data_IF_007937862702
#
_entry.id   IF_007937862702
#
_cell.length_a   1.000
_cell.length_b   1.000
_cell.length_c   1.000
_cell.angle_alpha   90.00
_cell.angle_beta   90.00
_cell.angle_gamma   90.00
#
_symmetry.space_group_name_H-M   'P 1'
#
loop_
_entity.id
_entity.type
_entity.pdbx_description
1 polymer ?
#
# COMPACT_ATOMS: atom_id res chain seq x y z
N UNK A 1 -32.96 -41.40 -11.45
CA UNK A 1 -32.21 -40.46 -12.57
C UNK A 1 -30.71 -40.44 -11.75
N UNK A 2 -29.56 -41.55 -11.59
CA UNK A 2 -28.50 -41.36 -11.45
C UNK A 2 -27.97 -40.29 -12.00
N UNK A 3 -26.90 -39.59 -11.17
CA UNK A 3 -26.23 -38.67 -11.26
C UNK A 3 -24.70 -38.94 -10.67
N UNK A 4 -24.21 -39.44 -11.69
CA UNK A 4 -22.78 -39.82 -11.46
C UNK A 4 -22.16 -38.79 -11.24
N UNK A 5 -21.68 -38.16 -10.02
CA UNK A 5 -20.76 -37.10 -9.98
C UNK A 5 -19.35 -37.56 -9.77
N UNK A 6 -18.35 -37.63 -10.50
CA UNK A 6 -17.11 -37.63 -10.88
C UNK A 6 -16.24 -36.30 -9.29
N UNK A 7 -16.38 -37.18 -8.44
CA UNK A 7 -15.51 -36.16 -7.32
C UNK A 7 -14.03 -36.87 -7.81
N UNK A 8 -13.57 -35.67 -8.08
CA UNK A 8 -12.23 -35.62 -8.57
C UNK A 8 -10.89 -35.94 -7.14
N UNK A 9 -10.82 -36.73 -6.49
CA UNK A 9 -10.21 -37.09 -5.13
C UNK A 9 -9.34 -35.94 -5.11
N UNK A 10 -10.03 -35.37 -4.08
CA UNK A 10 -9.22 -34.21 -3.49
C UNK A 10 -8.99 -35.20 -2.27
N UNK A 11 -6.87 -35.34 -2.06
CA UNK A 11 -6.37 -36.02 -0.92
C UNK A 11 -6.98 -35.60 0.28
N UNK A 12 -7.85 -36.22 0.92
CA UNK A 12 -8.13 -36.61 2.59
C UNK A 12 -6.71 -35.68 3.25
N UNK A 13 -7.45 -34.40 3.83
CA UNK A 13 -6.10 -33.78 4.68
C UNK A 13 -6.17 -34.73 5.71
N UNK A 14 -4.74 -35.72 5.36
CA UNK A 14 -3.76 -36.12 6.59
C UNK A 14 -3.48 -34.79 7.59
N UNK A 15 -3.61 -35.68 9.03
CA UNK A 15 -2.72 -34.39 9.55
C UNK A 15 -1.71 -33.58 9.47
N UNK A 16 -1.53 -32.77 8.64
CA UNK A 16 -0.07 -31.87 8.51
C UNK A 16 0.05 -31.49 9.84
N UNK A 17 1.06 -31.52 10.89
CA UNK A 17 1.25 -31.12 11.32
C UNK A 17 2.21 -29.86 10.97
N UNK A 18 1.48 -28.76 10.74
CA UNK A 18 2.38 -27.57 10.64
C UNK A 18 3.45 -27.17 11.87
N UNK A 19 4.98 -27.76 11.05
CA UNK A 19 6.13 -27.45 11.42
C UNK A 19 6.07 -25.98 11.56
N UNK A 20 5.50 -24.69 12.26
CA UNK A 20 5.27 -23.21 12.04
C UNK A 20 6.97 -23.17 12.83
N UNK A 21 7.61 -23.52 11.63
CA UNK A 21 9.17 -23.03 11.41
C UNK A 21 8.46 -21.22 11.04
N UNK A 22 8.34 -20.33 12.12
CA UNK A 22 7.73 -19.06 11.85
C UNK A 22 9.26 -18.49 11.45
N UNK A 23 9.53 -18.83 9.92
CA UNK A 23 10.59 -17.63 9.23
C UNK A 23 10.34 -16.43 9.98
N UNK A 24 11.57 -15.39 10.78
CA UNK A 24 10.83 -14.07 11.15
C UNK A 24 9.92 -13.36 9.75
N UNK A 25 9.08 -12.75 9.57
CA UNK A 25 8.29 -12.36 8.80
C UNK A 25 9.59 -11.29 8.64
N UNK A 26 9.74 -11.18 6.83
CA UNK A 26 10.79 -10.48 5.97
C UNK A 26 10.11 -8.87 6.51
N UNK A 27 11.72 -7.67 6.72
CA UNK A 27 11.59 -6.67 7.78
C UNK A 27 10.41 -6.20 6.76
N UNK A 28 9.58 -5.45 7.13
CA UNK A 28 8.13 -5.27 6.33
C UNK A 28 8.44 -4.04 5.42
N UNK A 29 9.51 -2.90 5.81
CA UNK A 29 10.01 -1.62 5.48
C UNK A 29 11.34 -2.36 4.36
N UNK A 30 10.79 -2.08 2.82
CA UNK A 30 12.08 -1.67 2.02
C UNK A 30 13.39 -1.08 2.90
N UNK A 31 14.88 -1.15 2.34
CA UNK A 31 15.76 -0.52 3.26
C UNK A 31 15.72 0.85 2.79
N UNK A 32 15.96 2.00 4.15
CA UNK A 32 15.83 3.21 4.30
C UNK A 32 16.41 3.99 5.25
N UNK A 33 16.55 5.28 5.42
CA UNK A 33 17.42 6.18 5.55
C UNK A 33 18.95 6.25 4.95
N UNK A 34 19.65 6.91 6.04
CA UNK A 34 21.45 6.97 6.01
C UNK A 34 22.30 5.40 5.27
N UNK A 35 21.56 4.42 5.96
CA UNK A 35 22.34 3.09 5.40
C UNK A 35 21.80 2.17 3.97
N UNK A 36 20.74 3.02 4.03
CA UNK A 36 20.22 2.90 2.32
C UNK A 36 20.76 3.79 1.40
N UNK A 37 21.51 4.65 2.19
CA UNK A 37 21.89 6.07 0.41
C UNK A 37 20.89 6.57 0.45
N UNK A 38 19.61 7.37 1.34
CA UNK A 38 18.40 7.72 1.32
C UNK A 38 18.66 8.98 0.53
N UNK A 39 17.89 9.92 -0.03
CA UNK A 39 18.02 11.57 0.23
C UNK A 39 17.09 12.14 1.16
N UNK A 40 17.26 13.08 2.10
CA UNK A 40 16.58 13.15 2.97
C UNK A 40 15.71 14.80 2.72
N UNK A 41 13.95 14.42 2.82
CA UNK A 41 13.37 15.81 2.13
C UNK A 41 13.30 17.00 2.94
N UNK A 42 13.78 18.33 2.72
CA UNK A 42 13.23 19.15 3.80
C UNK A 42 12.29 19.07 4.67
N UNK A 43 12.89 19.61 6.03
CA UNK A 43 12.04 19.88 7.03
C UNK A 43 11.03 20.94 6.95
N UNK A 44 9.58 20.91 6.66
CA UNK A 44 8.73 22.06 6.51
C UNK A 44 7.44 21.37 6.77
N UNK A 45 6.30 22.18 7.10
CA UNK A 45 4.93 21.80 7.28
C UNK A 45 4.45 21.23 6.21
N UNK A 46 4.13 22.22 5.35
CA UNK A 46 3.07 21.75 3.80
C UNK A 46 4.38 21.84 3.24
N UNK A 47 5.81 21.04 3.25
CA UNK A 47 6.96 21.42 2.34
C UNK A 47 6.86 20.00 1.08
N UNK A 48 7.82 19.93 0.54
CA UNK A 48 7.92 18.88 -0.32
C UNK A 48 9.29 19.02 -0.94
N UNK A 49 9.31 17.99 -1.45
CA UNK A 49 10.91 17.44 -2.60
C UNK A 49 10.75 18.43 -3.56
N UNK A 50 12.21 19.21 -3.66
CA UNK A 50 12.55 18.71 -5.67
C UNK A 50 11.77 18.40 -5.94
N UNK A 51 11.75 18.39 -7.25
CA UNK A 51 11.58 17.20 -9.09
C UNK A 51 12.44 16.58 -8.73
N UNK A 52 11.87 15.07 -8.59
CA UNK A 52 12.59 13.76 -8.52
C UNK A 52 12.40 13.27 -9.89
N UNK A 53 14.01 13.25 -10.76
CA UNK A 53 13.66 12.81 -12.34
C UNK A 53 14.03 10.92 -11.69
N UNK A 54 13.17 10.69 -12.46
CA UNK A 54 12.88 9.07 -12.09
C UNK A 54 13.95 8.19 -13.22
N UNK A 55 14.89 7.41 -12.38
CA UNK A 55 15.81 6.46 -13.91
C UNK A 55 15.10 5.85 -14.58
N UNK A 56 13.97 5.28 -14.21
CA UNK A 56 13.25 4.97 -15.15
C UNK A 56 11.97 5.29 -15.34
N UNK A 57 11.08 5.61 -16.35
CA UNK A 57 9.46 5.57 -16.43
C UNK A 57 8.58 5.07 -15.68
N UNK A 58 7.96 5.59 -14.98
CA UNK A 58 6.98 4.79 -14.14
C UNK A 58 5.48 5.16 -15.05
N UNK A 59 4.86 4.11 -15.06
CA UNK A 59 3.06 3.73 -15.35
C UNK A 59 2.21 3.81 -14.41
N UNK A 60 1.76 5.17 -13.99
CA UNK A 60 0.28 5.09 -13.35
C UNK A 60 -0.51 5.70 -14.39
N UNK A 61 -2.07 4.36 -14.09
CA UNK A 61 -2.71 3.78 -15.25
C UNK A 61 -2.05 4.44 -16.94
N UNK A 62 -2.87 5.12 -17.58
CA UNK A 62 -2.60 5.52 -19.16
C UNK A 62 -1.74 6.30 -19.26
N UNK A 63 -0.56 7.15 -18.20
CA UNK A 63 -0.23 7.73 -18.07
C UNK A 63 1.35 7.04 -17.59
N UNK A 64 2.39 7.85 -18.20
CA UNK A 64 3.96 7.54 -17.94
C UNK A 64 4.44 9.23 -17.37
N UNK A 65 5.29 8.82 -16.42
CA UNK A 65 5.71 9.63 -15.69
C UNK A 65 6.97 9.56 -15.40
N UNK A 66 8.30 10.05 -16.03
CA UNK A 66 9.68 10.97 -15.31
C UNK A 66 10.12 11.53 -14.36
N UNK A 67 8.85 11.92 -13.72
CA UNK A 67 9.76 12.47 -12.40
C UNK A 67 8.41 12.13 -11.62
N UNK A 68 8.27 12.70 -9.99
CA UNK A 68 7.51 13.27 -9.39
C UNK A 68 8.03 13.53 -7.69
N UNK A 69 6.96 14.03 -6.96
CA UNK A 69 8.06 14.80 -5.56
C UNK A 69 7.40 13.95 -4.43
N UNK A 70 7.78 13.88 -3.72
CA UNK A 70 7.16 13.21 -2.28
C UNK A 70 6.87 14.76 -1.25
N UNK A 71 5.84 14.74 -0.91
CA UNK A 71 5.35 15.38 0.38
C UNK A 71 5.48 15.67 1.38
N UNK A 72 5.50 16.14 2.49
CA UNK A 72 5.89 16.25 4.13
C UNK A 72 4.34 15.45 4.67
N UNK A 73 3.38 15.86 3.72
CA UNK A 73 2.02 15.39 4.43
C UNK A 73 1.73 14.01 3.80
N UNK A 74 2.81 13.17 3.46
CA UNK A 74 2.36 11.82 3.16
C UNK A 74 2.00 11.01 1.82
N UNK A 75 1.88 12.20 0.75
CA UNK A 75 1.70 11.96 -0.51
C UNK A 75 2.72 12.05 -1.74
N UNK A 76 2.29 12.08 -2.68
CA UNK A 76 3.58 11.66 -4.15
C UNK A 76 2.09 12.42 -5.40
N UNK A 77 2.86 13.12 -5.49
CA UNK A 77 2.40 13.83 -6.96
C UNK A 77 3.17 13.60 -7.84
N UNK A 78 3.03 13.85 -9.37
CA UNK A 78 4.06 13.51 -10.18
C UNK A 78 3.87 14.72 -11.26
N UNK A 79 3.25 16.27 -11.35
CA UNK A 79 3.07 16.69 -11.94
C UNK A 79 3.89 18.26 -11.29
N UNK A 80 3.80 18.46 -10.23
CA UNK A 80 4.63 19.66 -9.28
C UNK A 80 3.99 19.17 -7.73
N UNK A 81 4.89 19.70 -6.90
CA UNK A 81 4.86 20.37 -5.77
C UNK A 81 3.42 20.55 -4.97
N UNK A 82 2.99 20.10 -3.83
CA UNK A 82 1.38 20.31 -3.41
C UNK A 82 1.73 20.51 -2.07
N UNK A 83 1.05 21.52 -1.55
CA UNK A 83 1.34 21.95 -0.09
C UNK A 83 -0.11 21.47 1.00
N UNK A 84 -1.00 20.71 -0.02
CA UNK A 84 -2.21 20.62 0.97
C UNK A 84 -1.89 19.78 1.92
N UNK A 85 -2.03 19.67 3.03
CA UNK A 85 -2.57 19.23 4.32
C UNK A 85 -3.67 18.57 4.67
N UNK A 86 -4.88 19.43 4.33
CA UNK A 86 -6.02 18.63 4.08
C UNK A 86 -6.57 17.67 3.07
N UNK A 87 -6.77 16.43 3.52
CA UNK A 87 -7.01 15.39 2.17
C UNK A 87 -8.66 15.67 1.67
N UNK A 88 -8.88 15.55 0.30
CA UNK A 88 -9.79 15.55 -0.44
C UNK A 88 -10.05 14.00 -0.31
N UNK A 89 -11.11 13.90 -0.70
CA UNK A 89 -12.10 12.38 -1.03
C UNK A 89 -11.39 11.98 -2.14
N UNK A 90 -11.02 10.78 -1.71
CA UNK A 90 -10.11 10.53 -3.11
C UNK A 90 -11.63 9.75 -3.87
N UNK A 91 -11.88 9.85 -5.43
CA UNK A 91 -13.11 9.77 -6.28
C UNK A 91 -13.96 11.67 -6.24
N UNK A 92 -13.24 12.46 -5.57
CA UNK A 92 -13.40 13.51 -5.66
C UNK A 92 -13.24 14.78 -7.05
N UNK A 93 -12.84 14.10 -8.02
CA UNK A 93 -12.34 14.57 -9.04
C UNK A 93 -11.27 15.88 -8.97
N UNK A 94 -10.30 15.35 -7.86
CA UNK A 94 -9.45 16.23 -7.48
C UNK A 94 -8.23 17.41 -9.00
N UNK A 95 -8.58 16.52 -10.49
CA UNK A 95 -7.81 16.87 -11.35
C UNK A 95 -6.27 16.89 -10.82
N UNK A 96 -5.60 15.52 -10.64
CA UNK A 96 -4.23 15.02 -10.31
C UNK A 96 -3.97 13.82 -10.20
N UNK A 97 -3.28 13.16 -10.83
CA UNK A 97 -2.73 11.89 -10.18
C UNK A 97 -1.70 11.94 -8.80
N UNK A 98 -2.22 11.45 -7.79
CA UNK A 98 -1.49 11.10 -6.43
C UNK A 98 -1.52 9.50 -5.92
N UNK A 99 -0.53 9.31 -4.96
CA UNK A 99 -0.77 8.16 -4.53
C UNK A 99 -0.17 8.53 -3.11
N UNK A 100 -0.65 8.35 -2.43
CA UNK A 100 -0.98 8.59 -0.89
C UNK A 100 -1.03 7.60 1.05
N UNK A 101 0.06 6.75 0.61
CA UNK A 101 0.28 5.80 1.73
C UNK A 101 -0.19 6.18 3.04
N UNK A 102 -0.58 7.60 3.37
CA UNK A 102 -0.66 8.38 4.48
C UNK A 102 -1.42 9.95 4.21
N UNK A 103 -2.39 10.60 3.37
CA UNK A 103 -1.97 12.00 3.58
C UNK A 103 -3.06 12.58 4.38
N UNK A 104 -2.24 13.16 5.01
CA UNK A 104 -2.91 14.19 5.98
C UNK A 104 -1.75 14.80 7.01
N UNK A 105 -2.05 16.17 7.89
CA UNK A 105 -1.64 17.10 8.11
C UNK A 105 -0.22 16.95 8.98
N UNK A 106 0.84 16.18 8.75
CA UNK A 106 2.10 16.10 9.12
C UNK A 106 3.17 17.44 8.88
N UNK A 107 3.76 17.24 9.89
CA UNK A 107 4.67 18.52 10.82
C UNK A 107 6.26 17.81 11.06
N UNK A 108 6.63 17.66 10.61
CA UNK A 108 8.44 17.11 10.52
C UNK A 108 9.39 18.11 10.71
N UNK A 109 8.97 19.53 11.10
CA UNK A 109 10.39 20.63 11.26
C UNK A 109 11.00 20.02 12.85
N UNK A 110 10.24 19.56 14.05
CA UNK A 110 11.09 19.13 14.82
C UNK A 110 11.78 17.35 15.37
N UNK A 111 10.66 16.23 14.38
CA UNK A 111 10.89 15.05 14.56
C UNK A 111 10.65 14.80 13.15
N UNK A 112 10.62 12.96 13.37
CA UNK A 112 10.72 12.54 12.20
C UNK A 112 11.84 12.43 11.10
N UNK A 113 11.89 11.62 9.94
CA UNK A 113 12.77 12.16 8.99
C UNK A 113 12.03 11.42 7.89
N UNK A 114 11.80 12.00 6.39
CA UNK A 114 10.91 11.69 5.46
C UNK A 114 12.29 11.63 3.76
N UNK A 115 12.36 10.39 3.51
CA UNK A 115 13.57 10.15 2.54
C UNK A 115 12.97 9.10 2.03
N UNK A 116 13.78 9.33 0.64
CA UNK A 116 13.66 8.40 -0.91
C UNK A 116 14.62 8.25 -1.26
N UNK A 117 14.53 6.81 -2.14
CA UNK A 117 15.97 6.32 -2.58
C UNK A 117 15.59 5.53 -4.24
N UNK A 118 15.83 5.56 -4.99
CA UNK A 118 15.77 4.62 -6.40
C UNK A 118 16.23 3.41 -6.20
N UNK A 119 16.58 2.26 -6.79
CA UNK A 119 17.28 1.21 -7.30
C UNK A 119 16.64 1.00 -8.57
N UNK A 120 17.74 0.36 -9.09
CA UNK A 120 18.21 -0.19 -10.66
C UNK A 120 18.58 -1.81 -10.93
N UNK A 121 19.02 -2.00 -9.75
CA UNK A 121 19.88 -3.11 -9.42
C UNK A 121 20.09 -3.77 -8.08
N UNK A 122 20.60 -4.81 -7.91
CA UNK A 122 20.59 -4.92 -6.47
C UNK A 122 19.87 -5.84 -5.78
N UNK A 123 19.62 -6.06 -4.05
CA UNK A 123 18.73 -6.56 -3.46
C UNK A 123 17.58 -6.53 -3.64
N UNK A 124 16.94 -4.93 -3.67
CA UNK A 124 16.13 -4.30 -3.77
C UNK A 124 15.20 -4.76 -4.92
N UNK A 125 15.63 -5.14 -5.76
CA UNK A 125 14.66 -5.64 -7.15
C UNK A 125 14.27 -6.67 -7.04
N UNK A 126 15.65 -7.84 -6.57
CA UNK A 126 14.85 -9.19 -6.55
C UNK A 126 13.86 -9.09 -5.10
N UNK A 127 13.80 -8.71 -4.11
CA UNK A 127 12.63 -8.52 -2.94
C UNK A 127 11.57 -7.95 -3.61
N UNK A 128 11.45 -7.00 -4.51
CA UNK A 128 10.68 -6.54 -5.17
C UNK A 128 9.53 -7.39 -6.21
N UNK A 129 10.49 -7.99 -6.97
CA UNK A 129 10.16 -9.14 -7.71
C UNK A 129 9.47 -10.04 -7.13
N UNK A 130 10.36 -10.89 -6.05
CA UNK A 130 9.90 -11.94 -5.19
C UNK A 130 8.17 -11.77 -4.76
N UNK A 131 8.55 -10.42 -4.09
CA UNK A 131 6.68 -9.50 -3.26
C UNK A 131 5.95 -9.57 -4.32
N UNK A 132 6.06 -9.00 -5.52
CA UNK A 132 5.31 -9.00 -6.52
C UNK A 132 4.59 -10.26 -7.67
N UNK A 133 5.67 -11.10 -7.77
CA UNK A 133 5.33 -12.81 -8.43
C UNK A 133 4.23 -13.54 -7.20
N UNK A 134 4.77 -12.77 -5.94
CA UNK A 134 3.74 -13.49 -4.92
C UNK A 134 2.38 -13.52 -4.32
N UNK A 135 2.12 -12.12 -4.69
CA UNK A 135 0.76 -11.54 -4.70
C UNK A 135 0.10 -11.29 -5.51
N UNK A 136 1.10 -11.15 -6.75
CA UNK A 136 0.40 -11.16 -8.36
C UNK A 136 0.53 -12.48 -9.55
N UNK A 137 0.37 -13.67 -8.94
CA UNK A 137 0.49 -14.62 -9.58
C UNK A 137 0.29 -15.01 -11.34
N UNK A 138 -0.58 -14.31 -11.47
CA UNK A 138 -1.00 -14.15 -12.81
C UNK A 138 -0.17 -13.32 -13.62
N UNK A 139 0.72 -12.50 -13.40
CA UNK A 139 1.97 -11.97 -14.10
C UNK A 139 2.96 -13.02 -13.57
N UNK A 140 4.20 -12.90 -14.41
CA UNK A 140 4.93 -13.31 -15.25
C UNK A 140 5.83 -11.60 -15.09
N UNK A 141 6.23 -11.33 -13.83
CA UNK A 141 7.59 -10.26 -13.27
C UNK A 141 8.82 -10.25 -12.99
N UNK A 142 9.56 -8.88 -13.49
CA UNK A 142 10.77 -8.65 -13.26
C UNK A 142 10.51 -7.30 -12.76
N UNK A 143 11.21 -7.05 -11.75
CA UNK A 143 11.28 -5.52 -11.37
C UNK A 143 12.75 -5.06 -12.15
N UNK A 144 12.62 -3.67 -12.72
CA UNK A 144 13.39 -3.22 -13.42
C UNK A 144 14.00 -1.84 -12.57
N UNK A 145 13.50 -1.28 -11.94
CA UNK A 145 13.24 -0.37 -11.02
C UNK A 145 12.50 -0.46 -10.10
N UNK A 146 12.57 0.27 -8.81
CA UNK A 146 12.20 0.49 -7.54
C UNK A 146 12.19 1.88 -7.04
N UNK A 147 11.29 2.86 -6.47
CA UNK A 147 11.57 3.76 -5.97
C UNK A 147 11.17 3.95 -4.50
N UNK A 148 11.35 3.94 -3.74
CA UNK A 148 11.07 3.75 -2.06
C UNK A 148 11.02 5.04 -1.36
N UNK A 149 9.92 5.50 -0.72
CA UNK A 149 9.79 7.05 0.12
C UNK A 149 9.46 6.48 1.48
N UNK A 150 9.67 6.93 2.52
CA UNK A 150 9.44 6.90 3.57
C UNK A 150 9.35 7.65 4.76
N UNK A 151 7.97 8.07 5.48
CA UNK A 151 8.01 8.61 6.10
C UNK A 151 8.30 7.91 7.70
N UNK A 152 9.34 8.20 8.54
CA UNK A 152 9.69 7.35 9.59
C UNK A 152 9.63 8.49 10.58
N UNK A 153 8.79 7.64 11.97
CA UNK A 153 8.51 8.93 12.86
C UNK A 153 8.08 10.10 12.81
N UNK A 154 7.51 10.36 11.82
CA UNK A 154 6.71 11.83 11.58
C UNK A 154 5.58 12.20 12.19
N UNK A 155 5.45 13.17 12.73
CA UNK A 155 4.53 13.54 14.00
C UNK A 155 3.26 14.65 13.05
N UNK A 156 2.39 14.48 13.62
CA UNK A 156 1.24 15.37 13.19
C UNK A 156 1.13 16.81 13.13
N UNK A 157 0.59 17.47 13.06
CA UNK A 157 0.85 19.37 12.61
C UNK A 157 0.48 19.78 14.29
N UNK A 158 1.56 20.93 14.49
CA UNK A 158 1.76 21.46 15.98
C UNK A 158 2.46 20.83 16.85
N UNK A 159 3.12 19.76 16.30
CA UNK A 159 4.44 19.12 17.00
C UNK A 159 3.62 18.33 18.08
N UNK A 160 3.04 17.36 17.66
CA UNK A 160 1.86 16.80 18.78
C UNK A 160 2.95 15.65 19.86
N UNK A 161 4.10 15.51 19.24
CA UNK A 161 4.84 14.27 20.42
C UNK A 161 4.26 13.26 19.63
N UNK A 162 3.43 13.02 18.62
CA UNK A 162 3.61 11.66 17.88
C UNK A 162 4.33 10.96 16.95
N UNK A 163 4.58 9.67 16.80
CA UNK A 163 5.54 8.86 16.00
C UNK A 163 4.74 8.16 15.03
N UNK A 164 4.29 8.74 13.68
CA UNK A 164 4.12 8.01 12.63
C UNK A 164 4.77 7.10 11.65
N UNK A 165 5.26 6.11 11.49
CA UNK A 165 5.73 5.42 10.34
C UNK A 165 5.11 4.65 9.27
N UNK A 166 5.67 4.99 7.83
CA UNK A 166 4.70 4.40 6.91
C UNK A 166 5.65 4.70 5.98
N UNK A 167 5.47 3.80 4.76
CA UNK A 167 6.66 3.57 3.27
C UNK A 167 5.60 3.30 1.91
N UNK A 168 5.82 4.02 0.97
CA UNK A 168 5.30 3.77 -0.30
C UNK A 168 6.33 3.14 -1.53
N UNK A 169 6.40 2.47 -1.58
CA UNK A 169 7.07 1.68 -2.73
C UNK A 169 6.30 1.53 -4.15
N UNK A 170 7.33 1.74 -5.54
CA UNK A 170 6.54 1.92 -6.53
C UNK A 170 7.55 1.28 -7.51
N UNK A 171 6.93 -0.16 -8.16
CA UNK A 171 7.84 -1.02 -8.07
C UNK A 171 7.81 -1.26 -10.09
N UNK A 172 8.44 -0.90 -10.92
CA UNK A 172 8.14 -1.25 -12.29
C UNK A 172 9.15 -2.11 -13.11
N UNK A 173 8.66 -2.94 -13.42
CA UNK A 173 8.94 -3.82 -15.23
C UNK A 173 9.68 -3.61 -16.24
N UNK A 174 8.94 -2.14 -16.63
CA UNK A 174 8.96 -1.22 -17.72
C UNK A 174 7.19 -1.22 -18.15
N UNK A 175 6.63 -2.44 -18.70
CA UNK A 175 5.11 -2.59 -18.63
C UNK A 175 4.54 -2.87 -17.55
N UNK A 176 4.73 -2.92 -16.26
CA UNK A 176 4.10 -3.43 -15.52
C UNK A 176 4.43 -2.17 -14.33
N UNK A 177 3.38 -2.05 -13.97
CA UNK A 177 3.80 -1.05 -12.36
C UNK A 177 3.21 -1.27 -11.62
N UNK A 178 3.16 -1.10 -10.31
CA UNK A 178 3.01 -1.62 -8.87
C UNK A 178 2.78 -0.76 -7.95
N UNK A 179 2.48 -0.59 -6.69
CA UNK A 179 2.70 0.37 -5.54
C UNK A 179 2.56 -0.82 -4.58
N UNK A 180 3.53 -0.58 -3.26
CA UNK A 180 3.14 -1.26 -2.35
C UNK A 180 3.61 0.04 -1.08
N UNK A 181 2.27 -0.24 -0.47
CA UNK A 181 2.16 0.63 0.87
C UNK A 181 2.54 -0.69 2.14
N UNK A 182 3.37 0.14 3.22
CA UNK A 182 4.13 -0.53 4.30
C UNK A 182 3.38 0.00 5.58
N UNK A 183 2.80 -0.01 6.34
CA UNK A 183 2.76 0.52 7.33
C UNK A 183 3.36 0.15 8.80
N UNK A 184 3.89 0.87 9.42
CA UNK A 184 4.61 0.51 10.76
C UNK A 184 3.85 1.26 12.28
N UNK A 185 4.56 1.86 12.83
CA UNK A 185 3.53 2.52 14.13
C UNK A 185 2.70 3.44 13.77
N UNK A 186 1.58 3.56 13.99
CA UNK A 186 0.73 4.74 13.19
C UNK A 186 -0.29 5.41 14.51
N UNK A 187 0.42 6.82 14.81
CA UNK A 187 -0.48 7.12 15.94
C UNK A 187 -1.71 7.39 15.47
N UNK A 188 -2.30 7.73 16.54
CA UNK A 188 -3.67 7.80 16.47
C UNK A 188 -3.46 9.57 16.36
N UNK A 189 -5.40 10.02 15.69
CA UNK A 189 -5.29 11.74 15.25
C UNK A 189 -6.62 11.80 14.84
N UNK A 190 -6.95 13.32 15.09
CA UNK A 190 -8.15 13.54 15.07
C UNK A 190 -8.16 14.18 13.52
N UNK A 191 -6.89 14.05 12.98
CA UNK A 191 -6.86 14.90 11.47
C UNK A 191 -7.36 13.96 10.86
N UNK A 192 -8.18 14.80 9.36
CA UNK A 192 -8.58 13.70 8.34
C UNK A 192 -7.71 12.91 7.80
N UNK A 193 -7.35 11.66 7.31
CA UNK A 193 -6.43 11.28 6.52
C UNK A 193 -7.41 10.55 5.29
N UNK A 194 -6.69 10.42 4.47
CA UNK A 194 -6.78 9.66 3.09
C UNK A 194 -5.75 8.89 2.72
N UNK A 195 -5.65 7.29 2.21
CA UNK A 195 -5.23 6.28 1.85
C UNK A 195 -4.69 5.64 0.85
N UNK A 196 -4.53 5.27 0.06
CA UNK A 196 -4.38 4.70 -1.51
C UNK A 196 -4.14 5.52 -2.49
N UNK A 197 -4.60 5.49 -3.31
CA UNK A 197 -4.39 6.20 -4.80
C UNK A 197 -6.17 7.11 -5.51
N UNK A 198 -5.33 8.40 -5.87
CA UNK A 198 -6.16 8.60 -6.92
C UNK A 198 -5.79 9.24 -8.42
N UNK A 199 -6.75 9.28 -9.55
CA UNK A 199 -6.16 9.75 -10.71
C UNK A 199 -6.98 10.90 -10.83
N UNK A 200 -6.64 11.75 -12.28
CA UNK A 200 -7.23 12.80 -12.53
C UNK A 200 -8.51 12.09 -14.26
N UNK A 201 -8.83 11.09 -13.44
CA UNK A 201 -9.84 10.64 -14.38
C UNK A 201 -10.79 9.55 -13.31
N UNK A 202 -11.20 8.53 -13.51
CA UNK A 202 -11.94 7.67 -12.90
C UNK A 202 -11.72 6.21 -11.72
N UNK A 203 -10.01 6.35 -11.70
CA UNK A 203 -9.72 5.21 -11.10
C UNK A 203 -9.38 5.52 -10.04
N UNK A 204 -9.45 5.11 -8.80
CA UNK A 204 -9.00 5.43 -7.11
C UNK A 204 -8.94 4.18 -6.71
N UNK A 205 -8.47 4.23 -5.25
CA UNK A 205 -8.66 3.22 -4.46
C UNK A 205 -8.68 3.78 -3.16
N UNK A 206 -9.15 3.36 -1.88
CA UNK A 206 -9.16 3.81 -0.54
C UNK A 206 -8.82 2.63 0.27
N UNK A 207 -7.50 2.86 0.76
CA UNK A 207 -7.51 1.24 1.90
C UNK A 207 -8.44 1.46 2.88
N UNK A 208 -9.35 0.21 3.18
CA UNK A 208 -10.20 0.09 3.94
C UNK A 208 -9.71 0.18 5.05
N UNK A 209 -10.91 1.45 5.86
CA UNK A 209 -10.56 1.34 7.34
C UNK A 209 -9.52 2.62 7.77
N UNK A 210 -8.81 3.42 6.47
CA UNK A 210 -7.84 4.45 6.30
C UNK A 210 -8.50 5.75 6.45
N UNK A 211 -9.67 5.79 6.39
CA UNK A 211 -10.65 7.36 6.57
C UNK A 211 -11.73 7.72 7.53
N UNK A 212 -11.07 6.72 8.70
CA UNK A 212 -12.36 6.71 9.99
C UNK A 212 -10.94 6.65 11.12
N UNK A 213 -10.76 8.09 11.51
CA UNK A 213 -9.30 8.38 12.39
C UNK A 213 -9.09 7.58 13.43
N UNK A 214 -10.04 7.10 13.85
CA UNK A 214 -10.24 5.88 14.73
C UNK A 214 -9.64 4.71 14.55
N UNK A 215 -9.95 4.03 13.02
CA UNK A 215 -9.07 2.85 13.17
C UNK A 215 -7.76 3.18 12.48
N UNK A 216 -7.11 4.04 12.53
CA UNK A 216 -5.74 4.22 11.96
C UNK A 216 -4.56 3.33 12.29
N UNK A 217 -4.55 3.65 13.71
CA UNK A 217 -3.41 2.36 14.85
C UNK A 217 -3.41 1.40 13.87
N UNK A 218 -4.96 0.82 13.41
CA UNK A 218 -4.81 -0.44 12.69
C UNK A 218 -4.42 -1.01 11.42
N UNK A 219 -3.52 0.02 11.00
CA UNK A 219 -3.21 -0.51 9.30
C UNK A 219 -1.81 -1.24 9.16
N UNK A 220 -1.23 -0.91 10.82
CA UNK A 220 -0.33 -2.35 10.53
C UNK A 220 -0.35 -3.16 10.89
N UNK A 221 -2.17 -3.97 10.96
CA UNK A 221 -2.19 -5.05 11.26
C UNK A 221 -3.58 -5.65 10.51
N UNK A 222 -3.31 -4.39 9.18
CA UNK A 222 -4.51 -4.92 7.85
C UNK A 222 -3.76 -5.55 6.88
N UNK A 223 -4.48 -6.00 5.50
CA UNK A 223 -3.45 -6.34 4.60
C UNK A 223 -4.60 -6.28 3.50
N UNK A 224 -4.45 -6.34 2.12
CA UNK A 224 -5.02 -6.75 0.93
C UNK A 224 -4.57 -8.35 -0.01
N UNK A 225 -2.58 -8.49 0.50
CA UNK A 225 -1.76 -9.83 0.41
C UNK A 225 -1.23 -10.49 1.84
N UNK A 226 -2.11 -10.56 2.25
CA UNK A 226 -2.14 -11.36 3.42
C UNK A 226 -0.84 -11.21 4.06
N UNK A 227 -0.02 -10.16 4.23
CA UNK A 227 1.01 -9.74 5.21
C UNK A 227 1.10 -8.45 5.70
N UNK A 228 0.94 -8.74 7.00
CA UNK A 228 -0.07 -7.46 8.11
C UNK A 228 1.03 -6.25 7.63
N UNK A 229 0.11 -4.70 7.77
CA UNK A 229 0.49 -3.79 7.28
C UNK A 229 1.07 -3.42 5.97
N UNK A 230 1.19 -4.68 4.85
CA UNK A 230 1.03 -4.42 3.32
C UNK A 230 -0.37 -4.03 2.76
N UNK A 231 -0.42 -3.21 2.02
CA UNK A 231 -1.05 -3.33 1.11
C UNK A 231 -0.24 -3.14 -0.27
N UNK A 232 -0.79 -3.65 -1.55
CA UNK A 232 -0.29 -3.99 -3.08
C UNK A 232 -1.32 -3.70 -3.83
N UNK A 233 -1.33 -2.78 -5.06
CA UNK A 233 -2.00 -2.81 -5.83
C UNK A 233 -1.12 -2.62 -7.65
N UNK A 234 -1.64 -3.02 -8.44
CA UNK A 234 -1.59 -3.19 -9.69
C UNK A 234 -1.90 -1.97 -10.24
N UNK A 235 -0.86 -0.69 -10.90
CA UNK A 235 -1.33 0.52 -11.84
C UNK A 235 -1.53 0.63 -13.13
N UNK A 236 -1.70 -0.28 -13.92
CA UNK A 236 -0.89 -0.06 -15.64
C UNK A 236 -2.93 -0.37 -16.65
N UNK A 237 -4.14 -0.96 -15.51
CA UNK A 237 -5.22 -0.03 -16.24
C UNK A 237 -5.81 -0.01 -15.26
N UNK A 238 -7.08 0.37 -16.10
CA UNK A 238 -8.28 1.16 -15.64
C UNK A 238 -9.01 -0.22 -14.50
N UNK A 239 -9.36 0.53 -13.55
CA UNK A 239 -10.59 -0.89 -12.60
C UNK A 239 -11.76 -1.16 -13.25
N UNK A 240 -11.58 -2.13 -14.45
CA UNK A 240 -12.43 -2.42 -15.58
C UNK A 240 -12.84 -3.77 -14.33
N UNK A 241 -13.97 -3.57 -13.41
CA UNK A 241 -14.62 -4.54 -12.69
C UNK A 241 -13.95 -5.71 -12.18
N UNK A 242 -12.41 -6.11 -11.97
CA UNK A 242 -12.52 -6.97 -11.39
C UNK A 242 -11.76 -7.09 -10.17
N UNK A 243 -11.46 -6.28 -9.70
CA UNK A 243 -11.03 -6.07 -8.55
C UNK A 243 -12.15 -5.80 -7.38
N UNK A 244 -13.50 -5.12 -7.63
CA UNK A 244 -14.43 -5.22 -6.92
C UNK A 244 -14.96 -6.53 -7.12
N UNK A 245 -15.19 -7.32 -8.04
CA UNK A 245 -15.53 -8.84 -7.97
C UNK A 245 -14.70 -9.40 -6.71
N UNK A 246 -13.31 -9.53 -7.29
CA UNK A 246 -12.76 -10.27 -5.80
C UNK A 246 -13.22 -10.11 -4.48
N UNK A 247 -12.99 -8.62 -4.04
CA UNK A 247 -13.16 -8.08 -2.94
C UNK A 247 -14.63 -9.09 -2.28
N UNK A 248 -15.68 -8.33 -3.17
CA UNK A 248 -17.08 -8.75 -2.71
C UNK A 248 -17.50 -10.04 -2.31
N UNK A 249 -16.48 -11.08 -3.15
CA UNK A 249 -16.95 -12.40 -3.60
C UNK A 249 -16.06 -12.95 -1.97
N UNK A 250 -14.82 -12.84 -1.74
CA UNK A 250 -14.30 -12.93 -0.39
C UNK A 250 -14.86 -12.10 0.64
N UNK A 251 -15.77 -11.52 0.95
CA UNK A 251 -15.91 -10.63 1.88
C UNK A 251 -17.63 -11.45 2.04
N UNK A 252 -18.28 -11.74 1.02
CA UNK A 252 -19.37 -12.59 0.76
C UNK A 252 -18.78 -13.89 1.57
N UNK A 253 -18.03 -14.80 0.81
CA UNK A 253 -17.80 -15.88 1.55
C UNK A 253 -17.34 -16.01 2.90
N UNK A 254 -16.78 -15.05 3.31
CA UNK A 254 -16.44 -14.59 4.82
C UNK A 254 -17.47 -14.72 5.87
N UNK A 255 -18.44 -13.84 5.79
CA UNK A 255 -19.44 -13.61 5.99
C UNK A 255 -20.75 -14.83 5.95
N UNK A 256 -20.67 -15.34 4.78
CA UNK A 256 -21.44 -16.37 4.85
C UNK A 256 -20.80 -17.67 5.24
N UNK A 257 -19.52 -17.86 5.21
CA UNK A 257 -18.95 -19.15 6.32
C UNK A 257 -19.00 -18.89 7.91
N UNK A 258 -19.24 -17.27 8.39
CA UNK A 258 -19.04 -16.84 9.40
C UNK A 258 -20.78 -17.04 10.02
N UNK A 259 -21.52 -16.65 9.24
CA UNK A 259 -22.94 -17.17 9.53
C UNK A 259 -23.50 -18.33 9.39
N UNK A 260 -23.03 -19.48 8.67
CA UNK A 260 -22.84 -20.77 8.78
C UNK A 260 -22.53 -21.16 9.88
N UNK A 261 -21.05 -21.32 10.22
CA UNK A 261 -20.45 -21.50 11.19
C UNK A 261 -21.24 -20.77 12.83
N UNK A 262 -21.92 -19.82 12.95
CA UNK A 262 -22.89 -19.41 13.84
C UNK A 262 -24.01 -19.87 14.09
N UNK A 263 -24.72 -20.00 12.91
CA UNK A 263 -25.69 -21.28 12.95
C UNK A 263 -25.89 -22.67 13.78
N UNK A 264 -24.52 -23.42 12.78
CA UNK A 264 -24.42 -24.24 13.48
C UNK A 264 -23.69 -24.81 14.80
N UNK A 265 -23.30 -23.66 15.76
CA UNK A 265 -23.19 -23.58 16.89
C UNK A 265 -23.87 -23.06 17.65
N UNK A 266 -24.49 -22.10 17.59
CA UNK A 266 -25.52 -21.38 18.41
C UNK A 266 -26.89 -21.37 18.02
N UNK A 267 -27.12 -22.14 16.09
CA UNK A 267 -28.93 -22.38 16.04
C UNK A 267 -29.24 -23.09 16.50
N UNK A 268 -29.11 -23.91 17.80
CA UNK A 268 -30.36 -25.03 18.42
C UNK A 268 -31.82 -23.84 18.26
N UNK A 269 -32.09 -24.87 17.07
CA UNK A 269 -33.91 -24.60 17.22
C UNK A 269 -34.47 -25.92 16.83
#
# INVERSE_FOLDING_TARGET
MVIFIYVKDYPLMHNITYSLTVSPPPALFYPFGSGAGDTVNPRSDDGSSPAINLQSPFTFFRRTYTKLYVNNNGHLTFDQPWDSFTPTQFNAYSGRDIIAPLWTDIDNRATGNISYNQYSNGNVLSQATRDINQYFPQFIFTASWVFVATWDKVAYYSYSGTETSFQVVLVSGGNLSFVLINYGDIAPTNYRVEAGYDTNFTDYTVILWSNDTSTIPNLKYLSNVNVPGRWAFVLNQPSGNYVFIYIYIYIYIYIYIYIYIYIYIYGCF
#
